data_IF_163030177389
#
_entry.id   IF_163030177389
#
_cell.length_a   1.000
_cell.length_b   1.000
_cell.length_c   1.000
_cell.angle_alpha   90.00
_cell.angle_beta   90.00
_cell.angle_gamma   90.00
#
_symmetry.space_group_name_H-M   'P 1'
#
loop_
_entity.id
_entity.type
_entity.pdbx_description
1 polymer ?
#
# COMPACT_ATOMS: atom_id res chain seq x y z
N UNK A 1 -20.59 22.51 18.00
CA UNK A 1 -18.36 22.47 17.58
C UNK A 1 -18.24 22.71 16.10
N UNK A 2 -17.56 23.47 15.83
CA UNK A 2 -17.34 23.60 14.52
C UNK A 2 -16.59 21.63 14.28
N UNK A 3 -16.81 21.05 13.03
CA UNK A 3 -15.94 19.71 12.78
C UNK A 3 -14.78 19.95 12.23
N UNK A 4 -13.71 19.87 12.62
CA UNK A 4 -12.24 19.56 12.75
C UNK A 4 -11.53 19.42 11.53
N UNK A 5 -12.92 18.03 10.19
CA UNK A 5 -12.72 17.72 9.46
C UNK A 5 -13.66 18.75 8.48
N UNK A 6 -14.09 19.45 8.37
CA UNK A 6 -15.05 20.46 7.45
C UNK A 6 -14.20 20.60 6.49
N UNK A 7 -14.42 20.60 5.10
CA UNK A 7 -13.55 20.94 3.88
C UNK A 7 -12.25 21.03 3.87
N UNK A 8 -11.73 19.49 4.61
CA UNK A 8 -10.79 19.14 4.41
C UNK A 8 -10.39 17.52 3.26
N UNK A 9 -9.46 17.51 2.79
CA UNK A 9 -8.89 16.27 2.32
C UNK A 9 -9.31 15.39 3.38
N UNK A 10 -9.44 13.93 2.47
CA UNK A 10 -9.22 12.83 3.94
C UNK A 10 -9.04 11.47 3.17
N UNK A 11 -8.18 10.76 3.43
CA UNK A 11 -7.86 8.92 2.83
C UNK A 11 -8.72 8.12 3.64
N UNK A 12 -9.23 7.77 2.45
CA UNK A 12 -10.27 6.68 3.20
C UNK A 12 -9.78 5.92 2.67
N UNK A 13 -9.88 4.51 3.81
CA UNK A 13 -9.40 2.92 3.30
C UNK A 13 -11.01 2.36 2.98
N UNK A 14 -11.11 1.69 1.97
CA UNK A 14 -12.30 1.42 1.41
C UNK A 14 -12.48 -0.35 2.06
N UNK A 15 -13.47 -0.71 3.22
CA UNK A 15 -13.48 -1.69 3.79
C UNK A 15 -15.09 -2.13 2.76
N UNK A 16 -14.63 -3.38 2.23
CA UNK A 16 -15.69 -4.04 0.85
C UNK A 16 -16.11 -5.43 2.11
N UNK A 17 -17.06 -5.74 1.80
CA UNK A 17 -17.41 -7.21 2.48
C UNK A 17 -18.29 -7.31 1.27
N UNK A 18 -17.32 -8.37 0.55
CA UNK A 18 -18.11 -9.08 -0.24
C UNK A 18 -19.53 -10.00 0.07
N UNK A 19 -19.71 -10.75 1.11
CA UNK A 19 -20.52 -11.44 1.57
C UNK A 19 -21.43 -11.17 2.37
N UNK A 20 -21.37 -9.64 2.65
CA UNK A 20 -22.37 -9.01 3.31
C UNK A 20 -22.03 -7.38 2.93
N UNK A 21 -22.80 -6.92 1.93
CA UNK A 21 -22.32 -5.18 1.30
C UNK A 21 -23.17 -4.14 1.57
N UNK A 22 -23.93 -4.52 2.38
CA UNK A 22 -24.48 -3.55 2.98
C UNK A 22 -23.34 -3.15 4.23
N UNK A 23 -22.19 -3.97 4.85
CA UNK A 23 -21.80 -3.76 5.72
C UNK A 23 -20.35 -3.02 5.36
N UNK A 24 -20.18 -2.52 3.85
CA UNK A 24 -18.92 -2.03 3.47
C UNK A 24 -19.16 -0.47 3.60
N UNK A 25 -18.19 0.04 3.93
CA UNK A 25 -18.10 0.80 4.44
C UNK A 25 -16.50 1.75 4.51
N UNK A 26 -16.30 2.95 4.41
CA UNK A 26 -15.54 3.62 4.83
C UNK A 26 -14.34 3.95 6.36
N UNK A 27 -13.42 3.72 6.47
CA UNK A 27 -12.52 4.20 7.54
C UNK A 27 -11.52 5.49 7.28
N UNK A 28 -12.06 6.88 8.24
CA UNK A 28 -11.17 7.90 7.79
C UNK A 28 -9.89 8.04 8.46
N UNK A 29 -8.65 7.68 7.34
CA UNK A 29 -7.90 7.42 7.48
C UNK A 29 -7.33 9.04 7.50
N UNK A 30 -6.38 9.67 8.17
CA UNK A 30 -5.45 10.90 7.84
C UNK A 30 -6.78 12.33 8.42
N UNK A 31 -7.26 11.41 9.35
CA UNK A 31 -8.57 12.50 9.77
C UNK A 31 -7.93 13.40 11.40
N UNK A 32 -8.34 14.34 11.56
CA UNK A 32 -8.17 15.54 12.75
C UNK A 32 -9.08 14.76 13.72
N UNK A 33 -8.85 14.88 15.02
CA UNK A 33 -9.53 14.53 16.08
C UNK A 33 -9.11 15.06 17.20
N UNK A 34 -10.55 15.44 18.44
CA UNK A 34 -10.27 16.44 19.63
C UNK A 34 -10.18 15.58 20.36
N UNK A 35 -9.42 16.41 21.31
CA UNK A 35 -9.03 15.39 22.64
C UNK A 35 -9.16 16.79 23.46
N UNK A 36 -9.25 16.55 24.99
CA UNK A 36 -9.04 17.60 26.03
C UNK A 36 -10.71 17.99 26.68
N UNK A 37 -10.71 18.67 27.28
CA UNK A 37 -12.09 18.71 28.09
C UNK A 37 -13.25 19.59 27.32
N UNK A 38 -14.37 19.92 27.46
CA UNK A 38 -15.12 20.70 26.16
C UNK A 38 -14.94 21.92 26.28
N UNK A 39 -14.22 22.76 27.58
CA UNK A 39 -13.71 24.30 27.62
C UNK A 39 -12.21 24.27 27.18
N UNK A 40 -11.70 23.39 26.73
CA UNK A 40 -10.19 23.11 26.54
C UNK A 40 -9.71 22.06 25.54
N UNK A 41 -10.77 22.44 24.70
CA UNK A 41 -10.34 21.27 23.37
C UNK A 41 -9.11 21.34 22.44
N UNK A 42 -8.16 20.43 22.47
CA UNK A 42 -7.06 19.97 21.21
C UNK A 42 -7.58 19.67 19.94
N UNK A 43 -7.32 20.23 19.05
CA UNK A 43 -7.33 19.70 18.05
C UNK A 43 -5.72 19.10 17.16
N UNK A 44 -5.95 17.33 16.69
CA UNK A 44 -4.55 16.75 17.14
C UNK A 44 -4.79 16.21 15.05
N UNK A 45 -3.63 16.74 14.75
CA UNK A 45 -3.75 16.29 13.39
C UNK A 45 -3.66 14.84 13.24
N UNK A 46 -3.49 14.53 13.93
CA UNK A 46 -3.42 12.53 14.07
C UNK A 46 -3.79 12.01 15.25
N UNK A 47 -4.15 10.85 15.20
CA UNK A 47 -4.22 9.71 15.64
C UNK A 47 -3.72 7.87 16.00
N UNK A 48 -3.48 7.24 16.92
CA UNK A 48 -3.01 6.22 16.78
C UNK A 48 -3.37 5.04 15.59
N UNK A 49 -4.77 4.93 15.29
CA UNK A 49 -4.87 4.38 13.85
C UNK A 49 -4.81 5.37 12.54
N UNK A 50 -4.66 6.41 12.25
CA UNK A 50 -4.67 7.17 10.93
C UNK A 50 -3.42 6.43 10.42
N UNK A 51 -3.02 5.05 9.96
CA UNK A 51 -2.11 4.00 9.49
C UNK A 51 -2.82 3.33 8.90
N UNK A 52 -2.17 2.48 7.97
CA UNK A 52 -2.64 1.44 7.17
C UNK A 52 -1.25 0.32 7.54
N UNK A 53 -1.69 -0.51 8.05
CA UNK A 53 -2.67 -1.23 8.54
C UNK A 53 -2.81 -0.33 9.80
N UNK A 54 -4.35 -0.52 10.11
CA UNK A 54 -5.08 -0.03 11.08
C UNK A 54 -4.77 -0.76 12.39
N UNK A 55 -4.12 0.02 13.96
CA UNK A 55 -3.94 -0.47 14.73
C UNK A 55 -4.97 -1.66 15.32
N UNK A 56 -6.76 -1.44 15.78
CA UNK A 56 -7.42 -2.04 15.75
C UNK A 56 -7.44 -3.52 15.21
N UNK A 57 -7.03 -3.70 13.71
CA UNK A 57 -7.33 -4.55 13.09
C UNK A 57 -6.38 -5.93 13.65
N UNK A 58 -4.98 -5.65 14.75
CA UNK A 58 -4.45 -6.22 14.63
C UNK A 58 -3.15 -6.60 13.37
N UNK A 59 -3.74 -6.57 12.86
CA UNK A 59 -2.98 -6.77 11.29
C UNK A 59 -1.29 -6.19 11.53
N UNK A 60 -0.36 -7.10 11.78
CA UNK A 60 0.82 -7.00 11.09
C UNK A 60 1.11 -5.51 10.14
N UNK A 61 2.01 -4.80 10.20
CA UNK A 61 2.57 -4.00 8.88
C UNK A 61 2.76 -4.74 7.61
N UNK A 62 1.95 -4.59 6.46
CA UNK A 62 2.48 -4.93 5.34
C UNK A 62 3.84 -5.30 4.91
N UNK A 63 3.84 -6.87 4.68
CA UNK A 63 5.27 -7.46 3.98
C UNK A 63 5.51 -7.34 2.88
N UNK A 64 6.90 -6.43 2.84
CA UNK A 64 7.31 -6.12 1.52
C UNK A 64 8.00 -7.58 0.71
N UNK A 65 8.00 -7.67 -0.20
CA UNK A 65 7.67 -8.99 -1.13
C UNK A 65 8.75 -8.82 -2.24
N UNK A 66 9.51 -9.75 -2.69
CA UNK A 66 10.38 -9.64 -3.49
C UNK A 66 9.65 -8.84 -5.15
N UNK A 67 10.52 -7.87 -5.62
CA UNK A 67 10.14 -6.95 -6.38
C UNK A 67 10.62 -7.84 -8.24
N UNK A 68 10.08 -6.92 -8.84
CA UNK A 68 9.88 -7.84 -10.79
C UNK A 68 10.49 -6.87 -11.30
N UNK A 69 10.74 -6.88 -12.67
CA UNK A 69 10.92 -5.76 -13.40
C UNK A 69 12.28 -4.21 -13.22
N UNK A 70 11.34 -3.29 -13.16
CA UNK A 70 11.93 -2.57 -12.65
C UNK A 70 12.06 -1.91 -11.17
N UNK A 71 11.91 -2.97 -10.34
CA UNK A 71 12.05 -3.75 -9.19
C UNK A 71 13.10 -4.99 -9.09
N UNK A 72 13.38 -5.33 -9.63
CA UNK A 72 14.27 -6.20 -9.55
C UNK A 72 15.47 -5.93 -8.14
N UNK A 73 15.75 -7.14 -7.68
CA UNK A 73 16.80 -6.96 -6.31
C UNK A 73 16.38 -5.58 -5.61
N UNK A 74 15.14 -5.44 -5.56
CA UNK A 74 14.43 -4.74 -4.20
C UNK A 74 13.08 -5.42 -3.85
N UNK A 75 12.66 -5.28 -2.63
CA UNK A 75 11.17 -5.89 -1.52
C UNK A 75 10.18 -4.68 -1.94
N UNK A 76 9.31 -4.73 -2.16
CA UNK A 76 8.45 -4.13 -2.55
C UNK A 76 6.78 -4.41 -2.20
N UNK A 77 6.04 -2.95 -1.91
CA UNK A 77 4.70 -3.16 -1.23
C UNK A 77 3.93 -3.77 -2.44
N UNK A 78 2.93 -4.83 -2.26
CA UNK A 78 2.17 -5.42 -3.62
C UNK A 78 1.12 -6.01 -2.86
N UNK A 79 -0.49 -5.82 -3.35
CA UNK A 79 -1.39 -6.44 -3.43
C UNK A 79 -1.25 -7.53 -3.20
N UNK A 80 -1.87 -7.97 -1.92
CA UNK A 80 -2.15 -9.86 -1.59
C UNK A 80 -3.35 -10.17 -1.06
N UNK A 81 -3.39 -10.96 -0.76
CA UNK A 81 -4.61 -11.41 0.24
C UNK A 81 -5.18 -10.62 1.78
N UNK A 82 -4.26 -9.65 2.01
CA UNK A 82 -4.65 -8.87 3.36
C UNK A 82 -4.95 -7.78 2.95
N UNK A 83 -6.51 -7.54 3.76
CA UNK A 83 -7.18 -6.41 3.61
C UNK A 83 -6.43 -5.02 3.03
N UNK A 84 -5.46 -4.81 3.56
CA UNK A 84 -5.08 -3.60 3.55
C UNK A 84 -3.87 -3.29 2.62
N UNK A 85 -3.88 -4.75 1.48
CA UNK A 85 -2.47 -4.50 0.68
C UNK A 85 -2.39 -3.83 -0.71
N UNK A 86 -3.88 -3.55 -0.82
CA UNK A 86 -4.10 -2.83 -2.06
C UNK A 86 -4.24 -1.46 -1.77
N UNK A 87 -3.09 -0.50 -2.20
CA UNK A 87 -2.78 0.46 -1.85
C UNK A 87 -3.44 1.58 -2.75
N UNK A 88 -4.16 1.04 -3.91
CA UNK A 88 -4.80 2.08 -4.78
C UNK A 88 -5.63 3.30 -4.18
N UNK A 89 -5.25 4.56 -4.47
CA UNK A 89 -6.21 5.73 -4.36
C UNK A 89 -6.56 6.31 -5.87
N UNK A 90 -7.97 6.45 -5.11
CA UNK A 90 -8.61 6.93 -6.50
C UNK A 90 -10.13 7.67 -5.59
N UNK A 91 -10.75 8.87 -6.91
CA UNK A 91 -11.52 9.72 -5.93
C UNK A 91 -12.55 8.59 -5.71
N UNK A 92 -13.85 9.20 -4.28
CA UNK A 92 -14.88 8.32 -4.60
C UNK A 92 -15.74 8.35 -5.73
N UNK A 93 -15.82 9.38 -6.58
CA UNK A 93 -16.53 9.40 -7.65
C UNK A 93 -16.04 8.32 -8.89
N UNK A 94 -14.88 7.36 -8.57
CA UNK A 94 -14.71 5.71 -8.58
C UNK A 94 -15.94 5.26 -9.06
N UNK A 95 -16.14 5.52 -7.94
CA UNK A 95 -17.32 4.22 -7.24
C UNK A 95 -19.06 4.33 -7.58
N UNK A 96 -18.93 5.96 -8.24
CA UNK A 96 -20.52 6.25 -8.81
C UNK A 96 -21.10 5.03 -9.46
N UNK A 97 -20.58 4.71 -10.51
CA UNK A 97 -20.71 4.17 -11.88
C UNK A 97 -20.84 2.35 -12.04
N UNK A 98 -20.07 2.17 -10.43
CA UNK A 98 -19.94 0.81 -10.35
C UNK A 98 -21.13 0.06 -10.68
N UNK A 99 -20.96 -1.19 -10.87
CA UNK A 99 -22.63 -2.09 -10.85
C UNK A 99 -22.40 -3.05 -9.22
N UNK A 100 -21.49 -3.44 -9.19
CA UNK A 100 -20.99 -3.97 -8.08
C UNK A 100 -21.57 -3.31 -6.66
N UNK A 101 -22.52 -4.44 -5.85
CA UNK A 101 -23.27 -3.76 -4.65
C UNK A 101 -22.62 -3.45 -3.66
N UNK A 102 -20.94 -4.07 -3.18
CA UNK A 102 -20.10 -3.42 -2.11
C UNK A 102 -19.60 -2.00 -2.86
N UNK A 103 -19.38 -1.59 -3.54
CA UNK A 103 -19.03 -0.65 -4.41
C UNK A 103 -20.06 0.71 -4.26
N UNK A 104 -21.40 -0.35 -4.36
CA UNK A 104 -22.75 1.06 -4.23
C UNK A 104 -22.75 1.48 -3.16
N UNK A 105 -22.78 0.27 -2.06
CA UNK A 105 -23.14 0.58 -0.74
C UNK A 105 -21.88 1.25 -0.03
N UNK A 106 -21.01 1.30 -0.56
CA UNK A 106 -19.47 1.79 -0.41
C UNK A 106 -19.43 3.36 -0.80
N UNK A 107 -20.32 3.82 -1.63
CA UNK A 107 -20.33 5.03 -2.46
C UNK A 107 -21.02 5.39 -1.41
N UNK A 108 -22.76 5.03 -0.97
CA UNK A 108 -23.63 5.83 -0.80
C UNK A 108 -23.51 5.90 1.06
N UNK A 109 -22.25 5.58 1.67
CA UNK A 109 -22.37 4.60 2.92
C UNK A 109 -22.23 6.26 3.54
N UNK A 110 -22.63 5.93 5.46
CA UNK A 110 -22.81 7.56 5.97
C UNK A 110 -23.62 8.09 5.38
N UNK A 111 -24.84 7.70 4.43
CA UNK A 111 -25.85 8.57 3.78
C UNK A 111 -24.85 9.71 2.88
N UNK A 112 -23.96 9.32 1.78
CA UNK A 112 -23.05 9.73 0.91
C UNK A 112 -22.38 10.51 1.67
N UNK A 113 -21.90 10.78 2.87
CA UNK A 113 -21.02 11.41 3.39
C UNK A 113 -19.89 12.07 2.33
N UNK A 114 -19.17 10.74 1.97
CA UNK A 114 -17.94 11.34 1.02
C UNK A 114 -18.05 11.44 -0.67
N UNK A 115 -19.78 11.77 -1.17
CA UNK A 115 -19.79 11.97 -2.47
C UNK A 115 -19.31 13.54 -2.91
N UNK A 116 -19.17 14.14 -2.24
CA UNK A 116 -18.27 15.39 -2.80
C UNK A 116 -17.21 15.55 -3.77
N UNK A 117 -17.45 16.33 -5.05
CA UNK A 117 -16.99 16.32 -5.84
C UNK A 117 -15.05 17.00 -5.64
N UNK A 118 -14.29 16.42 -6.08
CA UNK A 118 -13.31 17.03 -6.37
C UNK A 118 -12.58 17.62 -7.67
N UNK A 119 -13.75 17.96 -8.20
CA UNK A 119 -13.50 18.89 -9.37
C UNK A 119 -12.96 19.95 -9.11
N UNK A 120 -12.19 20.62 -10.20
CA UNK A 120 -11.15 21.96 -9.68
C UNK A 120 -10.16 21.66 -9.06
N UNK A 121 -9.88 20.40 -7.90
CA UNK A 121 -8.74 20.58 -7.28
C UNK A 121 -7.62 19.33 -8.00
N UNK A 122 -6.66 19.74 -7.46
CA UNK A 122 -5.33 18.88 -7.67
C UNK A 122 -4.60 18.20 -6.54
N UNK A 123 -4.67 17.17 -6.65
CA UNK A 123 -4.08 16.69 -5.02
C UNK A 123 -2.82 16.03 -5.44
N UNK A 124 -1.88 16.53 -4.20
CA UNK A 124 -0.77 16.21 -3.71
C UNK A 124 -0.83 14.93 -2.51
N UNK A 125 0.17 14.43 -2.84
CA UNK A 125 0.90 13.52 -1.81
C UNK A 125 2.25 14.19 -0.83
N UNK A 126 1.71 14.74 0.38
CA UNK A 126 3.09 15.29 0.79
C UNK A 126 3.68 14.32 1.84
N UNK A 127 4.85 14.13 1.81
CA UNK A 127 5.81 13.18 2.60
C UNK A 127 5.93 14.27 4.04
N UNK A 128 5.66 13.65 5.06
CA UNK A 128 5.62 14.47 5.99
C UNK A 128 7.43 13.23 7.10
N UNK A 129 7.43 12.12 7.31
CA UNK A 129 8.35 11.35 7.63
C UNK A 129 8.34 10.33 6.64
N UNK A 130 9.75 9.66 7.01
CA UNK A 130 10.20 8.35 6.19
C UNK A 130 10.74 7.76 6.69
N UNK A 131 11.05 6.01 7.81
CA UNK A 131 11.95 5.16 8.10
C UNK A 131 13.07 5.44 7.02
N UNK A 132 14.28 5.52 7.53
CA UNK A 132 15.80 4.95 6.78
C UNK A 132 15.61 3.73 5.81
N UNK A 133 15.79 3.89 4.81
CA UNK A 133 16.20 2.81 3.97
C UNK A 133 14.84 2.41 3.36
N UNK A 134 13.47 3.18 3.45
CA UNK A 134 12.19 2.97 2.54
C UNK A 134 12.50 4.17 1.74
N UNK A 135 12.41 3.76 0.70
CA UNK A 135 11.63 4.66 -0.78
C UNK A 135 10.08 4.53 -1.47
N UNK A 136 10.00 5.41 -1.84
CA UNK A 136 8.33 5.23 -2.56
C UNK A 136 8.97 5.63 -4.08
N UNK A 137 8.14 4.73 -4.76
CA UNK A 137 8.08 4.96 -6.28
C UNK A 137 6.96 4.74 -6.90
N UNK A 138 7.29 5.25 -8.70
CA UNK A 138 6.09 4.92 -8.96
C UNK A 138 6.06 3.30 -9.55
N UNK A 139 4.77 3.02 -10.67
CA UNK A 139 5.15 1.82 -11.39
C UNK A 139 6.34 1.41 -12.61
N UNK A 140 6.61 2.21 -12.81
CA UNK A 140 8.07 2.67 -13.31
C UNK A 140 9.28 2.40 -12.98
N UNK A 141 9.64 2.34 -11.39
CA UNK A 141 10.32 2.13 -10.66
C UNK A 141 11.44 3.96 -9.91
N UNK A 142 10.60 4.41 -10.48
CA UNK A 142 10.98 6.45 -10.44
C UNK A 142 10.67 6.50 -9.00
N UNK A 143 11.67 7.18 -8.21
CA UNK A 143 11.27 7.88 -6.91
C UNK A 143 10.54 8.95 -7.35
N UNK A 144 9.82 9.22 -6.84
CA UNK A 144 8.11 10.19 -6.61
C UNK A 144 8.60 11.56 -5.47
N UNK A 145 8.89 10.83 -3.76
CA UNK A 145 9.36 11.76 -2.87
C UNK A 145 10.89 11.50 -2.31
N UNK A 146 11.62 11.54 -2.02
CA UNK A 146 12.87 11.69 -1.34
C UNK A 146 12.89 12.43 0.09
N UNK A 147 12.57 13.46 -0.27
CA UNK A 147 12.86 14.20 1.25
C UNK A 147 11.58 14.60 2.05
N UNK A 148 12.03 15.09 3.34
CA UNK A 148 10.33 15.42 4.16
C UNK A 148 9.81 16.67 3.52
N UNK A 149 8.87 16.79 3.25
CA UNK A 149 8.60 17.97 2.59
C UNK A 149 8.04 18.06 1.03
N UNK A 150 8.72 17.47 0.86
CA UNK A 150 8.45 16.97 -0.63
C UNK A 150 6.83 16.19 -1.22
N UNK A 151 5.88 17.37 -2.21
CA UNK A 151 4.72 16.39 -2.93
C UNK A 151 4.86 15.95 -4.23
N UNK A 152 3.99 14.99 -4.47
CA UNK A 152 3.89 14.24 -5.76
C UNK A 152 2.50 14.55 -6.11
N UNK A 153 2.65 14.95 -7.20
CA UNK A 153 0.84 15.31 -7.82
C UNK A 153 0.17 13.61 -7.66
N UNK A 154 -0.59 13.05 -7.08
CA UNK A 154 -1.17 12.01 -7.92
C UNK A 154 -2.65 11.89 -8.84
N UNK A 155 -2.69 13.12 -8.47
CA UNK A 155 -3.88 13.25 -9.76
C UNK A 155 -4.91 14.77 -9.78
N UNK A 156 -6.22 14.72 -10.75
CA UNK A 156 -6.49 16.20 -10.39
C UNK A 156 -8.24 15.68 -10.47
N UNK A 157 -9.03 16.50 -10.12
CA UNK A 157 -10.62 16.55 -10.29
C UNK A 157 -11.20 14.66 -9.46
N UNK A 158 -12.38 14.52 -10.43
CA UNK A 158 -12.77 13.33 -9.91
C UNK A 158 -12.12 11.94 -11.11
N UNK A 159 -11.53 12.23 -11.60
CA UNK A 159 -10.94 11.48 -12.73
C UNK A 159 -8.84 11.15 -12.57
N UNK A 160 -8.51 10.53 -11.31
CA UNK A 160 -7.24 9.46 -11.51
C UNK A 160 -7.46 8.71 -10.49
N UNK A 161 -6.42 7.73 -11.11
CA UNK A 161 -5.97 5.91 -9.69
C UNK A 161 -4.46 6.63 -9.87
N UNK A 162 -3.86 6.32 -8.70
CA UNK A 162 -2.55 6.23 -8.10
C UNK A 162 -2.03 5.24 -6.99
N UNK A 163 -1.47 4.50 -7.69
CA UNK A 163 -0.83 3.42 -6.46
C UNK A 163 0.72 3.77 -6.28
N UNK A 164 0.69 3.65 -5.44
CA UNK A 164 2.17 4.38 -4.87
C UNK A 164 3.01 2.95 -4.97
N UNK A 165 4.59 2.43 -5.18
CA UNK A 165 5.40 1.19 -4.71
C UNK A 165 6.25 2.12 -3.49
N UNK A 166 5.67 1.10 -2.54
CA UNK A 166 6.99 1.10 -0.99
C UNK A 166 8.26 0.10 -1.49
N UNK A 167 9.32 0.72 -1.02
CA UNK A 167 10.38 -0.28 -1.43
C UNK A 167 11.43 -0.10 -0.67
N UNK A 168 12.24 -0.94 -0.36
CA UNK A 168 13.50 -1.20 0.41
C UNK A 168 14.42 -2.10 -0.59
N UNK A 169 15.95 -2.16 -0.34
CA UNK A 169 17.27 -2.50 -0.88
C UNK A 169 16.47 -4.55 -0.37
N UNK A 170 16.40 -5.06 -1.26
CA UNK A 170 16.34 -6.52 -0.84
C UNK A 170 17.48 -7.54 0.40
N UNK A 171 18.51 -6.49 0.86
CA UNK A 171 19.64 -6.86 1.65
C UNK A 171 18.99 -5.84 2.64
N UNK A 172 17.81 -5.14 2.73
CA UNK A 172 17.54 -4.42 4.23
C UNK A 172 17.07 -5.13 5.37
N UNK A 173 17.52 -4.67 6.76
CA UNK A 173 17.31 -5.14 7.60
C UNK A 173 16.00 -5.27 8.34
N UNK A 174 15.87 -6.63 8.51
CA UNK A 174 14.37 -6.89 9.22
C UNK A 174 14.39 -6.00 9.96
N UNK A 175 13.07 -5.70 10.13
CA UNK A 175 12.04 -4.53 10.80
C UNK A 175 11.00 -3.89 10.30
N UNK A 176 10.59 -3.55 10.74
CA UNK A 176 9.29 -2.22 10.47
C UNK A 176 10.23 -0.73 9.85
N UNK A 177 9.07 -0.70 8.73
CA UNK A 177 9.44 0.63 7.89
C UNK A 177 8.11 1.29 7.74
N UNK A 178 8.14 2.82 8.12
CA UNK A 178 7.29 3.40 7.87
C UNK A 178 7.18 4.61 7.28
N UNK A 179 6.16 5.40 6.58
CA UNK A 179 6.16 7.04 5.87
C UNK A 179 4.77 7.21 6.46
N UNK A 180 5.00 8.73 6.84
CA UNK A 180 3.85 9.35 6.97
C UNK A 180 3.78 10.28 6.13
N UNK A 181 1.99 10.65 5.75
CA UNK A 181 1.77 12.08 4.44
C UNK A 181 0.82 12.56 5.19
N UNK A 182 0.62 13.73 4.33
CA UNK A 182 -0.84 14.24 4.39
C UNK A 182 -1.17 14.86 2.49
N UNK A 183 -2.85 14.71 2.29
CA UNK A 183 -2.56 14.94 1.11
C UNK A 183 -3.22 16.37 1.27
N UNK A 184 -2.47 17.29 0.20
CA UNK A 184 -3.03 18.43 0.05
C UNK A 184 -3.56 19.13 -1.48
N UNK A 185 -4.44 20.11 -1.32
CA UNK A 185 -4.98 20.98 -2.73
C UNK A 185 -3.99 21.66 -2.97
N UNK A 186 -3.35 21.57 -4.56
CA UNK A 186 -2.66 22.10 -5.36
C UNK A 186 -3.07 23.29 -6.07
N UNK A 187 -4.80 22.61 -6.06
CA UNK A 187 -5.19 23.22 -7.40
C UNK A 187 -5.12 25.14 -7.39
N UNK A 188 -5.12 25.86 -8.60
CA UNK A 188 -5.10 27.20 -8.14
C UNK A 188 -6.38 27.90 -8.97
N UNK A 189 -7.83 26.43 -8.72
CA UNK A 189 -8.82 27.30 -9.22
C UNK A 189 -9.74 27.98 -8.45
N UNK A 190 -9.42 29.55 -8.91
CA UNK A 190 -10.24 30.52 -7.87
C UNK A 190 -11.90 30.37 -7.92
N UNK A 191 -12.24 29.78 -8.74
CA UNK A 191 -14.39 29.20 -8.37
C UNK A 191 -14.55 28.69 -7.61
N UNK A 192 -13.86 27.89 -6.76
CA UNK A 192 -14.05 27.14 -5.56
C UNK A 192 -13.35 27.44 -4.33
N UNK A 193 -13.78 27.17 -3.16
CA UNK A 193 -12.85 27.34 -1.98
C UNK A 193 -11.81 26.20 -1.80
N UNK A 194 -10.38 26.71 -1.48
CA UNK A 194 -9.29 25.18 -1.91
C UNK A 194 -9.90 23.97 -0.70
N UNK A 195 -9.53 23.27 -1.03
CA UNK A 195 -9.03 22.02 0.04
C UNK A 195 -8.41 22.37 1.59
N UNK A 196 -9.12 22.23 2.44
CA UNK A 196 -7.73 22.16 3.42
C UNK A 196 -6.95 20.93 3.73
N UNK A 197 -6.01 20.55 3.92
CA UNK A 197 -5.35 19.24 4.39
C UNK A 197 -5.36 18.07 5.11
N UNK A 198 -5.48 17.38 5.04
CA UNK A 198 -6.06 16.33 5.47
C UNK A 198 -5.05 16.50 6.94
N UNK A 199 -5.43 15.55 8.00
CA UNK A 199 -4.72 14.93 8.97
C UNK A 199 -3.58 14.08 8.80
N UNK A 200 -2.42 13.86 9.35
CA UNK A 200 -1.20 13.06 9.13
C UNK A 200 -1.55 11.41 9.17
N UNK A 201 -0.97 10.65 8.08
CA UNK A 201 -1.48 9.56 7.76
C UNK A 201 -0.22 8.02 7.80
N UNK A 202 -0.16 7.20 8.35
CA UNK A 202 1.12 6.04 8.20
C UNK A 202 0.76 5.19 7.15
N UNK A 203 1.49 4.12 6.33
CA UNK A 203 1.62 3.23 5.51
C UNK A 203 2.88 2.29 6.67
N UNK A 204 2.54 1.47 6.94
CA UNK A 204 3.45 0.58 8.00
C UNK A 204 3.81 -0.59 7.29
N UNK A 205 5.32 -1.08 6.71
CA UNK A 205 5.97 -2.20 6.14
C UNK A 205 6.21 -2.70 7.25
N UNK A 206 6.63 -4.68 7.05
CA UNK A 206 7.72 -4.73 7.22
C UNK A 206 8.86 -5.81 6.74
N UNK A 207 9.93 -5.53 6.56
CA UNK A 207 11.02 -7.03 6.06
C UNK A 207 11.43 -7.87 6.74
N UNK A 208 10.69 -8.80 6.56
CA UNK A 208 11.02 -10.29 6.74
C UNK A 208 12.34 -11.30 6.22
N UNK A 209 12.47 -12.14 6.68
CA UNK A 209 13.18 -12.95 5.93
C UNK A 209 11.90 -13.78 4.91
N UNK A 210 12.60 -13.80 3.54
CA UNK A 210 11.99 -14.14 2.88
C UNK A 210 12.70 -15.62 2.64
N UNK A 211 11.99 -16.94 3.13
CA UNK A 211 12.56 -18.50 3.12
C UNK A 211 13.31 -18.49 1.54
N UNK A 212 14.68 -19.19 1.45
CA UNK A 212 14.91 -19.39 0.36
C UNK A 212 14.24 -20.21 -0.05
N UNK A 213 13.67 -20.28 -1.82
CA UNK A 213 13.01 -21.45 -2.36
C UNK A 213 14.31 -21.99 -2.75
N UNK A 214 14.23 -23.42 -1.77
CA UNK A 214 14.82 -24.67 -1.52
C UNK A 214 14.60 -25.04 -3.23
N UNK A 215 15.08 -24.38 -3.87
CA UNK A 215 15.78 -25.79 -5.47
C UNK A 215 16.54 -26.28 -5.40
N UNK A 216 16.29 -27.28 -4.71
CA UNK A 216 17.03 -28.98 -4.89
C UNK A 216 18.23 -28.54 -6.06
N UNK A 217 19.61 -28.58 -5.42
CA UNK A 217 20.54 -28.78 -5.77
C UNK A 217 21.14 -30.25 -5.49
N UNK A 218 20.13 -30.79 -5.32
CA UNK A 218 19.81 -32.39 -4.95
C UNK A 218 20.20 -33.17 -6.51
N UNK A 219 19.45 -32.65 -7.30
CA UNK A 219 19.91 -33.73 -8.79
C UNK A 219 21.30 -33.97 -9.56
N UNK A 220 22.24 -33.05 -9.17
CA UNK A 220 23.74 -33.16 -9.74
C UNK A 220 24.76 -34.29 -9.40
N UNK A 221 24.21 -35.46 -8.25
CA UNK A 221 25.78 -36.02 -8.17
C UNK A 221 25.09 -37.52 -7.71
N UNK A 222 23.73 -38.49 -8.01
CA UNK A 222 23.41 -39.42 -8.29
C UNK A 222 23.43 -40.25 -8.94
N UNK A 223 23.86 -39.07 -10.55
CA UNK A 223 23.45 -39.80 -11.88
C UNK A 223 25.47 -40.26 -12.35
N UNK A 224 26.33 -40.53 -12.04
CA UNK A 224 27.75 -41.01 -12.59
C UNK A 224 27.95 -42.00 -11.62
N UNK A 225 27.28 -42.62 -10.90
CA UNK A 225 27.59 -43.88 -10.75
C UNK A 225 27.34 -44.71 -10.98
N UNK A 226 26.41 -44.96 -11.75
CA UNK A 226 25.64 -46.26 -12.70
C UNK A 226 25.94 -46.42 -14.07
N UNK A 227 26.44 -45.88 -14.58
CA UNK A 227 27.67 -45.93 -15.95
C UNK A 227 28.88 -46.74 -16.05
N UNK A 228 29.74 -46.72 -14.84
CA UNK A 228 30.81 -47.35 -14.59
C UNK A 228 30.55 -49.15 -14.33
N UNK A 229 29.82 -49.23 -14.09
CA UNK A 229 29.56 -50.97 -13.65
C UNK A 229 28.69 -51.75 -14.78
N UNK A 230 28.02 -50.87 -15.44
CA UNK A 230 27.79 -52.38 -16.83
C UNK A 230 28.99 -52.41 -17.87
N UNK A 231 29.84 -51.55 -17.61
CA UNK A 231 31.04 -51.96 -18.94
C UNK A 231 31.71 -52.84 -18.51
N UNK A 232 32.22 -52.98 -17.24
CA UNK A 232 33.23 -54.44 -16.61
C UNK A 232 32.33 -55.60 -16.81
N UNK A 233 30.92 -56.19 -17.02
CA UNK A 233 30.75 -57.10 -17.30
C UNK A 233 30.40 -57.35 -18.52
N UNK A 234 30.78 -57.09 -19.75
CA UNK A 234 30.60 -57.63 -20.69
C UNK A 234 32.24 -57.61 -21.30
N UNK A 235 32.93 -57.75 -20.88
CA UNK A 235 34.42 -58.34 -21.01
C UNK A 235 35.05 -59.14 -20.59
N UNK A 236 34.73 -59.89 -19.39
CA UNK A 236 34.50 -60.52 -18.88
C UNK A 236 33.98 -62.33 -19.47
N UNK A 237 33.28 -62.19 -20.58
CA UNK A 237 31.98 -62.95 -20.47
C UNK A 237 31.92 -63.76 -22.53
N UNK A 238 33.39 -63.07 -22.96
CA UNK A 238 33.49 -63.48 -24.36
C UNK A 238 35.16 -64.21 -24.75
N UNK A 239 35.42 -65.31 -23.62
CA UNK A 239 37.01 -66.14 -23.82
C UNK A 239 36.82 -67.08 -23.25
N UNK A 240 35.50 -67.67 -23.07
CA UNK A 240 35.56 -69.08 -22.89
C UNK A 240 33.99 -70.26 -23.80
N UNK A 241 34.69 -70.10 -25.03
CA UNK A 241 34.12 -71.25 -25.53
C UNK A 241 34.80 -71.54 -27.05
#
# INVERSE_FOLDING_TARGET
MENPNYNRLTLLFAHRNEDTPESSHFHGIGTYSYSGSLDNLTINPTNTNNRIPESYSEQSPLTLLPGTGFYTGRLISTPTDKEYSNLTIEPIASLKTSKELDNQYLFNSSNGRWQSSLEGANIGLQLASISNGLNIGDSAGVDIVKSVGDIYTIGSGDNFSFTPTFWTDAAAPLGTYSASFQLVDLGTDNHRIPFKESGTFNFDFEVKAVPESSTVLGLGIVGLLALSLSRLQKLTRSSLN
#
